data_IF_236151868067
#
_entry.id   IF_236151868067
#
_cell.length_a   1.000
_cell.length_b   1.000
_cell.length_c   1.000
_cell.angle_alpha   90.00
_cell.angle_beta   90.00
_cell.angle_gamma   90.00
#
_symmetry.space_group_name_H-M   'P 1'
#
loop_
_entity.id
_entity.type
_entity.pdbx_description
1 polymer ?
#
# COMPACT_ATOMS: atom_id res chain seq x y z
N UNK A 1 12.78 2.46 40.30
CA UNK A 1 12.77 2.76 38.78
C UNK A 1 11.24 3.24 38.77
N UNK A 2 11.10 4.58 37.98
CA UNK A 2 9.89 5.05 38.02
C UNK A 2 9.16 4.27 36.66
N UNK A 3 7.62 3.72 36.85
CA UNK A 3 7.27 3.03 36.41
C UNK A 3 6.36 3.82 34.79
N UNK A 4 6.73 3.23 33.94
CA UNK A 4 6.37 4.18 32.86
C UNK A 4 4.86 3.25 32.14
N UNK A 5 4.06 4.06 31.76
CA UNK A 5 2.78 3.93 31.44
C UNK A 5 2.32 3.56 29.54
N UNK A 6 2.15 2.71 28.88
CA UNK A 6 1.58 2.98 27.26
C UNK A 6 0.78 2.00 26.77
N UNK A 7 0.01 2.82 26.12
CA UNK A 7 -1.21 2.62 25.18
C UNK A 7 -0.71 1.56 24.17
N UNK A 8 -1.36 0.30 24.47
CA UNK A 8 -1.03 -0.50 23.19
C UNK A 8 -2.21 -0.98 22.48
N UNK A 9 -2.16 -1.26 21.05
CA UNK A 9 -2.85 -1.66 19.76
C UNK A 9 -2.96 -3.42 20.00
N UNK A 10 -4.03 -3.96 20.20
CA UNK A 10 -4.19 -5.04 20.19
C UNK A 10 -5.17 -5.61 19.46
N UNK A 11 -5.05 -6.64 19.03
CA UNK A 11 -5.98 -7.65 17.31
C UNK A 11 -7.06 -8.31 18.55
N UNK A 12 -7.72 -7.12 19.50
CA UNK A 12 -9.19 -7.97 19.91
C UNK A 12 -10.24 -7.01 19.98
N UNK A 13 -11.00 -7.02 19.57
CA UNK A 13 -12.49 -6.74 19.77
C UNK A 13 -12.88 -5.12 20.70
N UNK A 14 -12.53 -4.90 21.75
CA UNK A 14 -13.12 -3.78 22.29
C UNK A 14 -12.13 -2.87 21.95
N UNK A 15 -12.87 -1.53 21.72
CA UNK A 15 -12.51 -0.08 21.23
C UNK A 15 -11.31 0.45 22.00
N UNK A 16 -10.44 1.22 21.26
CA UNK A 16 -9.66 1.54 21.84
C UNK A 16 -8.38 0.31 22.01
N UNK A 17 -7.35 1.46 22.85
CA UNK A 17 -6.10 1.00 23.46
C UNK A 17 -6.41 0.63 24.54
N UNK A 18 -5.24 -0.26 25.02
CA UNK A 18 -4.92 -1.12 26.62
C UNK A 18 -3.43 -0.65 27.17
N UNK A 19 -3.77 0.20 28.41
CA UNK A 19 -2.72 0.69 29.20
C UNK A 19 -1.82 -0.78 29.95
N UNK A 20 -0.23 -0.53 29.60
CA UNK A 20 0.35 -1.23 30.07
C UNK A 20 1.33 -0.38 30.59
N UNK A 21 2.31 -1.26 31.82
CA UNK A 21 3.20 -1.07 32.68
C UNK A 21 4.74 -1.00 31.76
N UNK A 22 5.68 -0.80 32.11
CA UNK A 22 7.15 -1.12 31.73
C UNK A 22 8.07 -0.18 32.67
N UNK A 23 9.08 -0.90 33.13
CA UNK A 23 10.14 -0.58 33.84
C UNK A 23 10.95 0.47 32.95
N UNK A 24 11.39 -0.38 31.51
CA UNK A 24 12.05 0.26 30.55
C UNK A 24 10.96 1.37 29.42
N UNK A 25 11.93 2.10 29.00
CA UNK A 25 11.44 3.08 27.81
C UNK A 25 11.27 2.33 26.62
N UNK A 26 9.95 2.12 26.08
CA UNK A 26 9.71 1.32 25.07
C UNK A 26 9.23 1.90 23.61
N UNK A 27 10.38 2.65 22.72
CA UNK A 27 9.67 3.43 21.58
C UNK A 27 8.49 2.82 20.85
N UNK A 28 7.88 4.11 20.24
CA UNK A 28 6.46 3.91 19.52
C UNK A 28 7.23 3.02 18.51
N UNK A 29 6.23 1.97 18.05
CA UNK A 29 5.91 1.33 16.95
C UNK A 29 6.51 -0.02 17.04
N UNK A 30 6.64 -0.34 18.32
CA UNK A 30 7.79 -1.47 18.92
C UNK A 30 6.55 -2.47 19.24
N UNK A 31 6.60 -3.71 18.43
CA UNK A 31 6.03 -4.92 18.69
C UNK A 31 6.30 -5.62 20.25
N UNK A 32 4.73 -5.95 20.86
CA UNK A 32 4.98 -6.27 22.55
C UNK A 32 4.09 -7.43 22.48
N UNK A 33 4.87 -8.55 23.27
CA UNK A 33 3.87 -9.17 23.62
C UNK A 33 3.21 -9.28 24.98
N UNK A 34 1.76 -9.41 25.30
CA UNK A 34 1.26 -9.08 26.70
C UNK A 34 0.38 -10.41 27.04
N UNK A 35 0.50 -10.37 28.39
CA UNK A 35 -1.04 -10.89 28.91
C UNK A 35 -2.64 -10.26 28.65
N UNK A 36 -2.91 -10.79 27.83
CA UNK A 36 -4.60 -10.38 27.75
C UNK A 36 -5.24 -10.91 28.18
N UNK A 37 -6.24 -11.36 29.83
CA UNK A 37 -6.77 -11.83 30.56
C UNK A 37 -5.97 -13.32 30.81
N UNK A 38 -6.15 -14.39 30.69
CA UNK A 38 -5.42 -15.45 30.67
C UNK A 38 -4.40 -15.93 29.21
N UNK A 39 -4.75 -15.28 28.23
CA UNK A 39 -3.98 -15.53 27.20
C UNK A 39 -3.04 -14.52 26.78
N UNK A 40 -2.09 -14.58 25.80
CA UNK A 40 -1.10 -13.94 25.47
C UNK A 40 -1.43 -13.51 23.73
N UNK A 41 -1.29 -12.19 23.66
CA UNK A 41 -1.24 -11.87 22.88
C UNK A 41 0.01 -10.56 22.28
N UNK A 42 0.09 -10.21 20.76
CA UNK A 42 0.95 -9.57 20.21
C UNK A 42 0.57 -8.08 20.26
N UNK A 43 0.61 -7.30 20.33
CA UNK A 43 0.44 -5.96 19.70
C UNK A 43 1.52 -4.86 19.21
N UNK A 44 1.19 -3.99 19.01
CA UNK A 44 2.03 -2.95 18.91
C UNK A 44 1.92 -1.20 20.15
N UNK A 45 3.13 -0.69 20.27
CA UNK A 45 2.71 0.27 21.22
C UNK A 45 2.32 1.76 20.37
N UNK A 46 1.33 1.85 20.88
CA UNK A 46 1.18 3.24 20.67
C UNK A 46 2.04 4.66 20.83
N UNK A 47 2.23 4.27 21.54
CA UNK A 47 2.36 5.48 22.84
C UNK A 47 2.62 5.50 24.42
N UNK A 48 3.43 6.77 24.83
CA UNK A 48 2.86 6.58 26.26
C UNK A 48 1.73 7.03 26.48
N UNK A 49 1.19 6.29 27.75
CA UNK A 49 -0.39 6.94 28.27
C UNK A 49 -1.06 7.91 28.32
N UNK A 50 -2.33 8.76 27.59
CA UNK A 50 -2.42 9.87 28.07
C UNK A 50 -3.09 10.40 29.20
N UNK A 51 -3.61 8.65 30.10
CA UNK A 51 -4.96 9.09 31.08
C UNK A 51 -4.25 7.70 31.87
N UNK A 52 -3.70 8.04 33.18
CA UNK A 52 -3.84 6.56 34.28
C UNK A 52 -4.78 7.03 35.02
N UNK A 53 -5.41 5.61 35.09
CA UNK A 53 -6.71 6.15 36.47
C UNK A 53 -5.83 5.67 37.53
N UNK A 54 -5.83 5.99 38.79
CA UNK A 54 -5.13 5.29 40.45
C UNK A 54 -5.49 4.42 40.80
N UNK A 55 -6.98 3.86 40.55
CA UNK A 55 -8.24 2.53 40.80
C UNK A 55 -7.82 1.50 40.10
N UNK A 56 -6.96 1.54 38.70
CA UNK A 56 -6.88 0.29 37.89
C UNK A 56 -5.06 0.36 38.24
N UNK A 57 -5.15 -1.74 38.28
CA UNK A 57 -4.32 -2.24 38.24
C UNK A 57 -3.66 -2.58 36.93
N UNK A 58 -2.57 -2.31 36.38
CA UNK A 58 -1.96 -2.25 35.43
C UNK A 58 -0.95 -3.48 35.55
N UNK A 59 -1.38 -4.68 34.23
CA UNK A 59 -0.68 -5.19 33.76
C UNK A 59 0.96 -4.81 33.23
N UNK A 60 2.36 -5.68 33.84
CA UNK A 60 3.38 -5.28 33.03
C UNK A 60 2.99 -5.89 31.20
N UNK A 61 4.26 -5.32 30.44
CA UNK A 61 4.48 -5.43 28.94
C UNK A 61 5.35 -6.91 29.37
N UNK A 62 5.49 -8.22 28.72
CA UNK A 62 6.03 -9.49 28.92
C UNK A 62 7.33 -9.10 28.02
N UNK A 63 7.20 -9.03 27.03
CA UNK A 63 8.23 -8.83 26.50
C UNK A 63 8.57 -7.65 25.45
N UNK A 64 9.56 -7.27 24.75
CA UNK A 64 9.73 -6.51 23.51
C UNK A 64 10.16 -7.08 22.44
N UNK A 65 9.80 -7.45 21.50
CA UNK A 65 10.08 -8.53 20.13
C UNK A 65 11.49 -7.55 19.49
N UNK A 66 11.64 -6.72 19.33
CA UNK A 66 12.27 -6.07 18.48
C UNK A 66 13.20 -5.02 19.08
N UNK A 67 14.75 -5.13 18.84
CA UNK A 67 15.32 -3.82 18.96
C UNK A 67 15.48 -2.64 18.79
N UNK A 68 14.57 -2.33 17.56
CA UNK A 68 14.04 -1.12 16.77
C UNK A 68 12.59 -1.14 16.46
N UNK A 69 11.98 -0.15 16.72
CA UNK A 69 10.64 -0.25 16.35
C UNK A 69 10.40 -0.54 15.05
N UNK A 70 9.20 -1.32 14.68
CA UNK A 70 8.89 -1.80 12.76
C UNK A 70 8.28 -1.00 12.65
N UNK A 71 6.96 -0.52 13.44
CA UNK A 71 5.65 0.25 12.63
C UNK A 71 6.00 1.87 12.90
N UNK A 72 6.02 2.92 11.99
CA UNK A 72 6.78 4.32 11.80
C UNK A 72 5.40 4.87 12.23
N UNK A 73 5.49 6.22 12.98
CA UNK A 73 4.06 6.86 13.45
C UNK A 73 3.45 7.09 12.16
N UNK A 74 3.95 7.43 11.05
CA UNK A 74 3.15 7.38 10.20
C UNK A 74 2.14 6.25 9.58
N UNK A 75 2.72 5.09 9.90
CA UNK A 75 1.67 3.95 9.71
C UNK A 75 0.48 3.87 11.42
N UNK A 76 1.10 4.08 12.21
CA UNK A 76 -0.05 4.69 13.54
C UNK A 76 -1.23 5.20 13.04
N UNK A 77 -0.91 6.52 12.18
CA UNK A 77 -1.82 7.67 11.85
C UNK A 77 -2.67 7.05 10.90
N UNK A 78 -1.93 6.81 9.99
CA UNK A 78 -3.38 5.58 9.05
C UNK A 78 -3.71 4.79 9.45
N UNK A 79 -3.64 3.54 10.56
CA UNK A 79 -3.89 2.97 11.56
C UNK A 79 -5.55 3.70 12.18
N UNK A 80 -5.26 4.92 12.57
CA UNK A 80 -6.36 5.45 13.62
C UNK A 80 -7.32 6.22 12.58
N UNK A 81 -6.49 7.03 11.17
CA UNK A 81 -6.93 7.62 10.14
C UNK A 81 -8.50 6.34 9.87
N UNK A 82 -8.03 4.73 9.31
CA UNK A 82 -8.53 3.78 9.18
C UNK A 82 -9.82 3.19 10.14
N UNK A 83 -9.28 3.78 10.93
CA UNK A 83 -10.27 3.13 12.46
C UNK A 83 -11.56 3.94 12.02
N UNK A 84 -11.30 5.46 12.38
CA UNK A 84 -12.22 6.47 12.69
C UNK A 84 -12.80 6.72 11.38
N UNK A 85 -12.69 6.56 10.47
CA UNK A 85 -13.24 6.62 8.80
C UNK A 85 -14.24 5.27 8.88
N UNK A 86 -13.85 4.18 9.12
CA UNK A 86 -14.54 3.13 8.53
C UNK A 86 -15.18 2.43 9.42
N UNK A 87 -15.15 3.28 11.06
CA UNK A 87 -15.61 3.01 12.34
C UNK A 87 -15.76 1.99 12.80
N UNK A 88 -14.29 1.36 12.66
CA UNK A 88 -13.93 -0.06 13.18
C UNK A 88 -12.92 -0.04 14.28
N UNK A 89 -13.10 -0.51 15.00
CA UNK A 89 -12.02 -0.62 16.34
C UNK A 89 -10.80 -0.87 16.12
N UNK A 90 -9.40 0.08 16.44
CA UNK A 90 -8.59 -0.18 15.99
C UNK A 90 -7.41 -1.19 16.12
N UNK A 91 -7.75 -2.27 17.18
CA UNK A 91 -7.33 -3.45 17.31
C UNK A 91 -7.59 -4.29 15.87
N UNK A 92 -9.39 -3.82 15.33
CA UNK A 92 -9.89 -4.80 14.09
C UNK A 92 -8.78 -4.43 13.22
N UNK A 93 -8.95 -3.07 13.12
CA UNK A 93 -7.96 -2.23 11.55
C UNK A 93 -6.92 -3.07 11.55
N UNK A 94 -6.22 -2.65 12.59
CA UNK A 94 -5.13 -3.18 12.49
C UNK A 94 -4.88 -4.86 12.09
N UNK A 95 -6.09 -5.73 12.58
CA UNK A 95 -5.70 -6.88 12.26
C UNK A 95 -6.38 -7.33 10.65
N UNK A 96 -7.14 -6.34 10.18
CA UNK A 96 -7.12 -6.74 8.94
C UNK A 96 -6.42 -6.76 8.08
N UNK A 97 -5.36 -5.43 8.31
CA UNK A 97 -4.33 -4.76 7.12
C UNK A 97 -3.32 -5.58 7.37
N UNK A 98 -2.88 -6.07 8.68
CA UNK A 98 -1.22 -6.79 9.37
C UNK A 98 -1.81 -8.53 9.77
N UNK A 99 -1.03 -9.01 8.77
CA UNK A 99 -0.88 -10.45 9.06
C UNK A 99 -0.38 -10.78 10.96
N UNK A 100 -1.46 -11.73 11.20
CA UNK A 100 -0.86 -12.18 12.78
C UNK A 100 0.30 -12.46 12.69
N UNK A 101 0.91 -13.55 11.50
CA UNK A 101 2.34 -14.01 11.65
C UNK A 101 3.50 -12.77 11.56
N UNK A 102 3.14 -11.75 11.31
CA UNK A 102 4.24 -11.00 11.45
C UNK A 102 4.11 -9.82 12.65
N UNK A 103 3.10 -10.06 13.76
CA UNK A 103 2.93 -9.56 14.54
C UNK A 103 3.90 -10.52 15.85
N UNK A 104 3.23 -11.64 15.48
CA UNK A 104 3.86 -13.10 16.56
C UNK A 104 5.60 -13.68 16.11
N UNK A 105 6.01 -13.50 15.11
CA UNK A 105 7.08 -13.54 14.92
C UNK A 105 8.37 -13.28 14.92
N UNK A 106 9.32 -13.90 14.94
CA UNK A 106 10.80 -13.08 14.99
C UNK A 106 11.00 -12.10 13.92
N UNK A 107 11.93 -11.52 13.84
CA UNK A 107 12.48 -10.81 12.60
C UNK A 107 13.13 -11.34 12.03
N UNK A 108 12.29 -11.44 10.81
CA UNK A 108 13.64 -12.04 9.36
C UNK A 108 14.65 -11.31 8.71
N UNK A 109 16.02 -11.33 8.97
CA UNK A 109 17.07 -10.70 8.45
C UNK A 109 16.90 -11.28 7.00
N UNK A 110 16.82 -10.55 6.34
CA UNK A 110 16.57 -10.80 4.49
C UNK A 110 17.69 -9.85 3.96
N UNK A 111 18.55 -11.04 3.03
CA UNK A 111 19.75 -10.26 2.20
C UNK A 111 19.09 -10.67 1.07
N UNK A 112 19.36 -9.13 0.29
CA UNK A 112 18.73 -8.96 -1.02
C UNK A 112 19.95 -8.79 -1.63
N UNK A 113 19.93 -9.39 -2.92
CA UNK A 113 20.76 -9.69 -4.05
C UNK A 113 20.06 -8.68 -5.17
N UNK A 114 20.22 -7.67 -5.19
CA UNK A 114 19.62 -7.12 -6.01
C UNK A 114 20.47 -6.42 -7.30
N UNK A 115 20.67 -7.52 -8.17
CA UNK A 115 21.91 -6.81 -9.15
C UNK A 115 20.93 -6.27 -10.53
N UNK A 116 21.26 -4.26 -10.44
CA UNK A 116 20.61 -3.74 -11.32
C UNK A 116 21.36 -4.04 -12.72
N UNK A 117 20.50 -5.18 -13.43
CA UNK A 117 20.22 -5.27 -15.04
C UNK A 117 19.13 -4.48 -15.91
N UNK A 118 19.20 -3.27 -15.21
CA UNK A 118 17.48 -2.83 -15.87
C UNK A 118 17.78 -2.42 -17.05
N UNK A 119 16.55 -2.75 -17.94
CA UNK A 119 16.78 -2.63 -19.46
C UNK A 119 15.89 -1.04 -19.28
N UNK A 120 16.80 -0.23 -20.81
CA UNK A 120 15.81 1.35 -20.77
C UNK A 120 14.82 0.86 -21.66
N UNK A 121 13.63 1.44 -21.23
CA UNK A 121 12.17 1.16 -22.08
C UNK A 121 11.98 2.62 -22.70
N UNK A 122 12.46 2.34 -24.42
CA UNK A 122 11.75 3.33 -25.49
C UNK A 122 10.44 3.75 -25.21
N UNK A 123 10.02 5.01 -24.20
CA UNK A 123 8.77 5.60 -24.12
C UNK A 123 8.23 6.69 -25.20
N UNK A 124 7.11 6.40 -25.67
CA UNK A 124 6.50 7.15 -26.97
C UNK A 124 7.03 8.75 -26.55
N UNK A 125 6.33 9.70 -27.15
CA UNK A 125 6.25 11.08 -27.07
C UNK A 125 5.15 10.98 -25.89
N UNK A 126 4.12 10.80 -25.91
CA UNK A 126 3.28 10.68 -25.32
C UNK A 126 3.25 10.61 -23.96
N UNK A 127 3.86 9.41 -23.81
CA UNK A 127 4.52 8.54 -22.64
C UNK A 127 5.46 9.41 -22.04
N UNK A 128 6.30 9.73 -22.55
CA UNK A 128 7.19 10.97 -21.64
C UNK A 128 7.09 12.18 -20.96
N UNK A 129 5.97 12.41 -22.34
CA UNK A 129 5.46 14.10 -21.48
C UNK A 129 4.69 13.70 -20.02
N UNK A 130 3.83 12.61 -19.88
CA UNK A 130 3.36 11.86 -18.80
C UNK A 130 4.59 11.87 -18.17
N UNK A 131 5.07 10.64 -18.27
CA UNK A 131 5.78 10.45 -17.38
C UNK A 131 6.82 11.51 -16.78
N UNK A 132 7.69 12.76 -17.78
CA UNK A 132 8.73 14.08 -17.34
C UNK A 132 7.41 14.88 -16.01
N UNK A 133 5.85 14.96 -16.94
CA UNK A 133 5.20 15.23 -15.72
C UNK A 133 5.44 14.67 -14.48
N UNK A 134 5.57 13.16 -14.26
CA UNK A 134 4.91 12.69 -13.09
C UNK A 134 6.32 12.90 -12.53
N UNK A 135 7.67 12.46 -13.03
CA UNK A 135 8.69 12.54 -12.45
C UNK A 135 9.06 13.59 -11.55
N UNK A 136 8.57 15.22 -11.86
CA UNK A 136 8.83 16.29 -11.52
C UNK A 136 8.41 16.26 -9.78
N UNK A 137 7.51 15.71 -10.04
CA UNK A 137 6.73 15.58 -8.77
C UNK A 137 6.75 14.76 -7.60
N UNK A 138 8.33 13.85 -7.88
CA UNK A 138 8.00 12.48 -6.96
C UNK A 138 8.84 13.52 -6.04
N UNK A 139 9.62 14.55 -5.61
CA UNK A 139 9.76 15.19 -4.63
C UNK A 139 9.37 16.21 -4.06
N UNK A 140 8.29 16.22 -4.37
CA UNK A 140 7.72 17.42 -4.35
C UNK A 140 6.46 17.56 -3.16
N UNK A 141 6.24 16.19 -2.93
CA UNK A 141 5.16 15.95 -1.47
C UNK A 141 3.94 15.12 -1.96
N UNK A 142 2.94 15.30 -1.43
CA UNK A 142 1.33 14.98 -1.50
C UNK A 142 0.91 14.92 -2.67
N UNK A 143 0.94 14.17 -3.88
CA UNK A 143 -0.02 13.73 -5.14
C UNK A 143 -0.85 13.12 -5.47
N UNK A 144 -2.03 13.25 -5.92
CA UNK A 144 -3.21 12.65 -6.47
C UNK A 144 -2.95 12.77 -7.64
N UNK A 145 -3.04 11.95 -8.59
CA UNK A 145 -2.72 11.82 -10.44
C UNK A 145 -3.49 10.50 -10.75
N UNK A 146 -4.72 10.94 -11.31
CA UNK A 146 -5.52 10.37 -12.29
C UNK A 146 -4.37 10.24 -13.59
N UNK A 147 -3.87 8.78 -14.04
CA UNK A 147 -3.41 8.19 -15.17
C UNK A 147 -4.56 7.23 -16.38
N UNK A 148 -5.35 8.34 -16.85
CA UNK A 148 -6.38 7.53 -18.16
C UNK A 148 -6.23 7.28 -19.03
N UNK A 149 -5.36 5.98 -19.60
CA UNK A 149 -4.91 6.01 -20.60
C UNK A 149 -5.90 4.09 -21.01
N UNK A 150 -6.35 4.31 -22.30
CA UNK A 150 -7.11 3.18 -23.42
C UNK A 150 -6.04 2.31 -23.00
N UNK A 151 -6.81 0.69 -23.14
CA UNK A 151 -5.83 -0.60 -22.77
C UNK A 151 -5.19 -0.57 -24.17
N UNK A 152 -3.61 -0.93 -23.59
CA UNK A 152 -2.65 -0.68 -24.70
C UNK A 152 -1.83 0.61 -25.01
N UNK A 153 -2.13 1.62 -24.14
CA UNK A 153 -1.73 3.09 -24.47
C UNK A 153 -0.25 2.87 -23.47
N UNK A 154 0.39 1.69 -22.60
CA UNK A 154 1.31 1.36 -22.42
C UNK A 154 1.67 2.40 -20.68
N UNK A 155 0.56 2.31 -20.19
CA UNK A 155 0.34 3.17 -18.51
C UNK A 155 1.35 2.09 -17.94
N UNK A 156 1.48 0.78 -18.34
CA UNK A 156 3.08 -0.06 -17.14
C UNK A 156 4.02 0.30 -18.02
N UNK A 157 4.46 0.67 -19.05
CA UNK A 157 5.41 1.46 -19.15
C UNK A 157 6.22 2.49 -18.35
N UNK A 158 4.93 3.41 -18.04
CA UNK A 158 5.27 4.53 -17.48
C UNK A 158 5.14 4.34 -16.20
N UNK A 159 5.02 3.39 -15.60
CA UNK A 159 4.59 2.73 -14.21
C UNK A 159 6.42 2.29 -13.98
N UNK A 160 7.54 1.26 -14.65
CA UNK A 160 8.51 1.07 -14.88
C UNK A 160 9.55 2.04 -14.81
N UNK A 161 9.27 2.72 -15.59
CA UNK A 161 10.59 3.94 -15.16
C UNK A 161 9.94 5.20 -14.08
N UNK A 162 9.07 5.14 -13.32
CA UNK A 162 8.67 5.84 -12.66
C UNK A 162 8.94 4.87 -11.47
N UNK A 163 8.94 3.62 -10.98
CA UNK A 163 9.66 3.22 -10.20
C UNK A 163 11.20 2.99 -10.17
N UNK A 164 11.95 2.71 -11.49
CA UNK A 164 13.15 3.13 -11.64
C UNK A 164 13.70 4.46 -11.21
N UNK A 165 13.23 5.40 -11.24
CA UNK A 165 13.13 6.96 -10.94
C UNK A 165 13.56 6.88 -9.24
N UNK A 166 12.38 6.29 -8.83
CA UNK A 166 12.24 6.25 -7.20
C UNK A 166 13.41 5.51 -6.82
N UNK A 167 13.50 3.77 -7.37
CA UNK A 167 14.64 3.31 -6.41
C UNK A 167 16.10 4.19 -6.84
N UNK A 168 16.59 4.83 -7.50
CA UNK A 168 17.54 5.64 -8.15
C UNK A 168 18.02 6.79 -7.20
N UNK A 169 16.46 7.35 -6.61
CA UNK A 169 16.67 8.15 -5.30
C UNK A 169 16.79 7.75 -3.99
N UNK A 170 16.83 5.94 -4.04
CA UNK A 170 16.92 5.33 -2.61
C UNK A 170 15.37 5.44 -1.70
N UNK A 171 14.06 5.46 -2.73
CA UNK A 171 12.91 5.65 -2.24
C UNK A 171 12.64 4.17 -2.82
N UNK A 172 11.80 3.57 -1.93
CA UNK A 172 10.88 2.64 -2.39
C UNK A 172 9.33 2.89 -2.62
N UNK A 173 8.68 1.82 -3.11
CA UNK A 173 7.51 1.86 -4.09
C UNK A 173 6.58 0.89 -3.72
N UNK A 174 5.80 1.18 -3.56
CA UNK A 174 4.37 0.27 -3.41
C UNK A 174 3.45 -0.07 -4.74
N UNK A 175 3.62 -1.07 -5.17
CA UNK A 175 2.93 -0.92 -6.70
C UNK A 175 2.07 -2.10 -6.42
N UNK A 176 0.68 -1.75 -6.37
CA UNK A 176 -0.35 -2.32 -6.29
C UNK A 176 -1.26 -2.48 -7.67
N UNK A 177 -1.95 -3.91 -7.91
CA UNK A 177 -2.20 -4.18 -9.13
C UNK A 177 -3.76 -5.78 -8.36
N UNK A 178 -5.25 -5.46 -9.45
CA UNK A 178 -5.42 -6.86 -9.10
C UNK A 178 -5.30 -7.92 -8.55
N UNK A 179 -5.97 -8.49 -7.95
CA UNK A 179 -4.77 -9.85 -7.10
C UNK A 179 -4.92 -10.78 -8.54
N UNK A 180 -6.17 -10.46 -9.50
CA UNK A 180 -6.28 -11.60 -10.48
C UNK A 180 -5.47 -11.47 -11.82
N UNK A 181 -4.47 -9.67 -11.63
CA UNK A 181 -3.44 -9.45 -12.43
C UNK A 181 -2.18 -9.68 -12.15
N UNK A 182 -2.19 -10.58 -10.47
CA UNK A 182 -0.59 -10.99 -10.51
C UNK A 182 -0.03 -12.20 -10.61
N UNK A 183 -0.31 -12.40 -12.00
CA UNK A 183 0.01 -13.78 -12.44
C UNK A 183 1.50 -14.10 -12.37
N UNK A 184 2.24 -15.09 -12.57
CA UNK A 184 3.66 -15.35 -12.84
C UNK A 184 4.31 -14.59 -13.66
N UNK A 185 3.45 -14.73 -14.84
CA UNK A 185 3.63 -14.16 -16.40
C UNK A 185 3.96 -12.47 -16.17
N UNK A 186 3.18 -11.80 -15.69
CA UNK A 186 2.87 -10.49 -15.83
C UNK A 186 3.97 -10.19 -14.51
N UNK A 187 4.11 -10.73 -13.59
CA UNK A 187 5.58 -10.84 -12.64
C UNK A 187 6.83 -10.67 -13.08
N UNK A 188 7.40 -11.95 -13.81
CA UNK A 188 8.37 -11.91 -14.51
C UNK A 188 8.84 -11.21 -15.73
N UNK A 189 7.65 -10.63 -16.20
CA UNK A 189 7.90 -9.52 -17.21
C UNK A 189 8.40 -7.89 -16.57
N UNK A 190 7.96 -7.93 -15.38
CA UNK A 190 8.09 -6.87 -14.66
C UNK A 190 9.68 -6.80 -14.25
N UNK A 191 9.87 -8.18 -13.65
CA UNK A 191 11.26 -8.65 -12.88
C UNK A 191 12.62 -8.48 -14.51
N UNK A 192 11.90 -8.41 -15.60
CA UNK A 192 13.14 -8.81 -16.56
C UNK A 192 12.91 -7.15 -17.40
N UNK A 193 12.06 -6.26 -16.95
CA UNK A 193 12.46 -5.03 -17.32
C UNK A 193 12.92 -3.84 -16.41
N UNK A 194 12.38 -4.65 -15.07
CA UNK A 194 12.99 -3.68 -13.64
C UNK A 194 14.56 -4.59 -13.18
N UNK A 195 15.06 -5.22 -13.96
CA UNK A 195 16.59 -5.78 -13.73
C UNK A 195 16.57 -6.59 -12.65
N UNK A 196 15.27 -7.03 -11.69
CA UNK A 196 15.84 -7.90 -10.55
C UNK A 196 14.61 -8.65 -10.20
N UNK A 197 14.63 -9.58 -9.21
CA UNK A 197 13.06 -10.23 -8.92
C UNK A 197 12.30 -9.58 -8.02
N UNK A 198 11.47 -9.28 -8.65
CA UNK A 198 10.45 -8.25 -8.28
C UNK A 198 9.46 -9.11 -6.82
N UNK A 199 9.60 -9.09 -5.69
CA UNK A 199 8.89 -9.44 -4.33
C UNK A 199 7.63 -9.24 -4.53
N UNK A 200 6.68 -10.40 -4.49
CA UNK A 200 5.39 -10.50 -4.65
C UNK A 200 4.19 -10.24 -3.00
N UNK A 201 3.35 -9.50 -2.73
CA UNK A 201 2.49 -9.79 -1.19
C UNK A 201 1.15 -10.22 -2.00
N UNK A 202 0.10 -11.36 -1.46
CA UNK A 202 -0.74 -11.21 -1.29
C UNK A 202 -1.23 -12.08 -0.81
N UNK A 203 -2.71 -12.02 -0.29
CA UNK A 203 -3.20 -12.72 0.77
C UNK A 203 -2.59 -14.42 0.76
N UNK A 204 -2.98 -14.76 -0.13
CA UNK A 204 -2.31 -16.47 -0.42
C UNK A 204 -1.03 -17.12 -0.59
N UNK A 205 -0.60 -16.15 0.00
CA UNK A 205 1.13 -16.49 -0.42
C UNK A 205 1.13 -17.39 1.47
N UNK A 206 1.77 -18.34 1.85
CA UNK A 206 2.19 -19.10 2.84
C UNK A 206 2.80 -18.05 3.80
N UNK A 207 2.88 -18.17 4.99
CA UNK A 207 3.21 -17.36 6.04
C UNK A 207 4.55 -17.07 6.13
N UNK A 208 5.52 -18.06 5.90
CA UNK A 208 7.39 -17.74 5.62
C UNK A 208 7.34 -16.75 4.37
N UNK A 209 6.73 -17.02 3.38
CA UNK A 209 7.05 -15.66 2.19
C UNK A 209 6.72 -14.49 2.15
N UNK A 210 5.38 -14.64 2.92
CA UNK A 210 4.91 -12.89 3.82
C UNK A 210 6.00 -12.19 4.85
N UNK A 211 5.95 -13.54 5.69
CA UNK A 211 7.18 -12.76 6.26
C UNK A 211 8.94 -12.55 5.58
N UNK A 212 9.08 -13.23 4.76
CA UNK A 212 9.96 -12.54 3.29
C UNK A 212 10.44 -11.57 3.24
N UNK A 213 9.42 -11.56 2.82
CA UNK A 213 8.38 -9.75 1.71
C UNK A 213 8.71 -9.12 2.41
N UNK A 214 7.78 -8.93 3.88
CA UNK A 214 7.60 -8.24 4.73
C UNK A 214 8.46 -7.24 4.83
N UNK A 215 9.10 -8.17 5.87
CA UNK A 215 10.59 -7.92 6.24
C UNK A 215 11.46 -7.16 5.65
N UNK A 216 11.82 -7.96 4.30
CA UNK A 216 12.38 -7.59 3.40
C UNK A 216 12.48 -6.20 2.58
N UNK A 217 10.95 -5.75 2.64
CA UNK A 217 10.26 -4.23 2.18
C UNK A 217 10.19 -3.29 3.22
N UNK A 218 10.39 -3.72 4.77
CA UNK A 218 10.17 -2.75 6.13
C UNK A 218 11.56 -2.65 6.25
N UNK A 219 12.39 -3.25 6.39
CA UNK A 219 14.55 -2.99 6.23
C UNK A 219 14.55 -2.05 5.56
N UNK A 220 14.16 -1.66 3.81
CA UNK A 220 14.73 -1.02 3.25
C UNK A 220 14.67 -2.22 1.75
N UNK A 221 15.41 -3.10 2.12
CA UNK A 221 16.03 -4.39 1.13
C UNK A 221 15.41 -4.23 0.15
N UNK A 222 13.54 -4.48 0.02
CA UNK A 222 13.41 -4.68 -1.45
C UNK A 222 12.74 -3.01 -1.72
N UNK A 223 13.65 -2.46 -2.95
CA UNK A 223 13.27 -1.32 -3.40
C UNK A 223 11.68 -1.29 -3.76
N UNK A 224 11.26 -2.72 -4.04
CA UNK A 224 9.46 -2.40 -4.57
C UNK A 224 8.85 -3.50 -4.14
N UNK A 225 7.64 -3.44 -3.88
CA UNK A 225 7.06 -4.37 -3.78
C UNK A 225 5.94 -4.22 -4.43
N UNK A 226 5.28 -5.42 -5.45
CA UNK A 226 3.98 -6.19 -5.81
C UNK A 226 3.23 -6.61 -5.22
N UNK A 227 1.75 -6.51 -5.17
CA UNK A 227 0.82 -6.77 -4.70
C UNK A 227 -0.52 -6.43 -4.86
N UNK A 228 -1.32 -7.47 -4.39
CA UNK A 228 -2.86 -6.75 -4.21
C UNK A 228 -3.26 -6.06 -2.82
N UNK A 229 -4.34 -5.86 -2.59
CA UNK A 229 -4.50 -4.90 -1.24
C UNK A 229 -3.62 -5.12 -0.13
N UNK A 230 -3.38 -5.81 0.23
CA UNK A 230 -2.41 -6.38 1.80
C UNK A 230 -1.31 -5.49 1.40
N UNK A 231 -0.73 -5.26 0.22
CA UNK A 231 0.46 -4.89 0.34
C UNK A 231 0.42 -3.17 0.30
N UNK A 232 -0.34 -2.27 0.18
CA UNK A 232 -0.64 -1.18 0.66
C UNK A 232 0.02 -0.95 1.89
N UNK A 233 0.00 -1.79 3.11
CA UNK A 233 -0.11 -1.47 4.30
C UNK A 233 1.36 -2.34 5.19
N UNK A 234 2.45 -2.71 4.05
CA UNK A 234 3.30 -3.04 4.53
C UNK A 234 4.14 -1.84 4.80
N UNK A 235 4.85 -1.23 6.18
CA UNK A 235 5.40 -0.30 6.64
C UNK A 235 6.88 -0.44 5.93
N UNK A 236 7.18 1.13 6.22
CA UNK A 236 8.72 1.11 5.66
C UNK A 236 8.71 3.02 5.90
N UNK A 237 10.06 3.59 6.29
CA UNK A 237 10.49 4.64 6.11
C UNK A 237 11.16 5.39 5.25
N UNK A 238 10.59 4.65 4.14
CA UNK A 238 11.49 5.73 2.75
C UNK A 238 10.57 5.24 1.60
N UNK A 239 9.01 4.84 1.52
CA UNK A 239 8.05 5.06 0.69
C UNK A 239 7.97 6.08 -0.04
N UNK A 240 8.03 6.29 -1.24
CA UNK A 240 8.46 7.19 -1.99
C UNK A 240 7.17 7.53 -3.19
N UNK A 241 6.70 6.64 -3.49
CA UNK A 241 5.23 6.40 -4.66
C UNK A 241 4.54 5.56 -4.29
N UNK A 242 3.77 5.59 -4.45
CA UNK A 242 1.93 4.54 -4.35
C UNK A 242 1.69 4.46 -5.75
N UNK A 243 1.71 3.52 -6.09
CA UNK A 243 0.99 2.89 -7.91
C UNK A 243 -0.07 2.10 -7.19
N UNK A 244 -1.21 2.42 -8.10
CA UNK A 244 -2.27 1.36 -7.70
C UNK A 244 -3.12 1.48 -9.39
N UNK A 245 -2.97 0.62 -10.05
CA UNK A 245 -3.33 0.09 -11.17
C UNK A 245 -4.60 -0.61 -11.79
N UNK A 246 -4.99 -0.57 -12.39
CA UNK A 246 -7.00 -0.54 -12.79
C UNK A 246 -7.45 -0.11 -11.19
N UNK A 247 -7.10 1.08 -10.98
CA UNK A 247 -8.42 1.65 -9.59
C UNK A 247 -9.40 1.53 -9.72
N UNK A 248 -10.11 1.53 -10.67
CA UNK A 248 -11.47 1.13 -11.16
C UNK A 248 -12.16 -0.23 -10.42
N UNK A 249 -11.32 -1.56 -10.47
CA UNK A 249 -11.89 -2.33 -10.02
C UNK A 249 -12.22 -2.96 -8.91
N UNK A 250 -13.13 -4.02 -8.90
CA UNK A 250 -14.38 -3.95 -7.72
C UNK A 250 -13.58 -4.63 -6.29
N UNK A 251 -13.01 -5.78 -6.72
CA UNK A 251 -12.04 -6.35 -5.60
C UNK A 251 -11.48 -5.62 -4.42
N UNK A 252 -10.81 -4.49 -5.37
CA UNK A 252 -10.21 -3.16 -4.11
C UNK A 252 -11.02 -2.94 -3.03
N UNK A 253 -12.41 -3.39 -3.25
CA UNK A 253 -13.34 -3.05 -1.85
C UNK A 253 -13.24 -4.37 -0.78
N UNK A 254 -13.21 -4.02 0.42
CA UNK A 254 -12.81 -5.34 1.35
C UNK A 254 -14.01 -4.95 2.13
N UNK A 255 -14.63 -6.56 2.33
CA UNK A 255 -15.81 -6.62 2.43
C UNK A 255 -16.02 -6.76 3.99
N UNK A 256 -14.80 -7.51 4.48
CA UNK A 256 -14.85 -7.85 6.08
C UNK A 256 -14.03 -6.54 6.73
N UNK A 257 -14.50 -6.45 7.85
CA UNK A 257 -14.08 -5.68 9.21
C UNK A 257 -12.66 -5.18 9.07
N UNK A 258 -11.89 -4.26 8.46
CA UNK A 258 -12.06 -3.09 8.14
C UNK A 258 -13.04 -3.01 6.43
N UNK A 259 -13.98 -2.91 6.14
CA UNK A 259 -14.42 -2.60 4.82
C UNK A 259 -14.12 -1.41 4.09
N UNK A 260 -12.74 -1.13 4.01
CA UNK A 260 -11.66 -0.32 3.20
C UNK A 260 -12.08 -0.32 1.61
N UNK A 261 -12.20 0.85 1.24
CA UNK A 261 -11.75 0.96 -0.22
C UNK A 261 -10.32 0.70 -0.37
N UNK A 262 -9.61 0.13 -1.28
CA UNK A 262 -8.25 0.21 -1.52
C UNK A 262 -7.51 1.61 -1.84
N UNK A 263 -8.32 2.34 -3.30
CA UNK A 263 -8.09 3.70 -3.76
C UNK A 263 -8.24 4.86 -2.49
N UNK A 264 -8.83 4.83 -2.04
CA UNK A 264 -9.36 5.65 -1.33
C UNK A 264 -8.08 5.94 0.13
N UNK A 265 -7.75 4.48 0.87
CA UNK A 265 -6.62 4.02 1.23
C UNK A 265 -5.61 4.72 0.60
N UNK A 266 -5.22 4.04 -0.61
CA UNK A 266 -3.85 4.18 -0.87
C UNK A 266 -3.62 6.00 -1.06
N UNK A 267 -4.85 6.78 -1.75
CA UNK A 267 -4.64 8.14 -1.65
C UNK A 267 -4.59 8.98 -0.12
N UNK A 268 -5.28 8.36 0.94
CA UNK A 268 -5.05 8.92 1.79
C UNK A 268 -3.55 8.58 2.80
N UNK A 269 -3.05 7.07 2.37
CA UNK A 269 -1.47 6.90 2.98
C UNK A 269 -0.53 7.72 2.45
N UNK A 270 -0.80 7.91 1.07
CA UNK A 270 0.57 8.80 0.61
C UNK A 270 0.27 10.21 0.97
N UNK A 271 -0.90 10.83 1.41
CA UNK A 271 -1.20 11.98 1.90
C UNK A 271 -0.17 12.31 3.69
N UNK A 272 -0.59 11.06 3.82
CA UNK A 272 0.10 10.87 5.57
C UNK A 272 1.71 10.78 5.57
N UNK A 273 2.04 9.80 4.39
CA UNK A 273 3.37 10.10 3.77
C UNK A 273 3.68 11.15 3.48
N UNK A 274 3.17 11.81 2.83
CA UNK A 274 3.71 13.02 1.78
C UNK A 274 4.42 12.98 0.48
N UNK A 275 3.70 11.38 -0.13
CA UNK A 275 4.59 10.85 -1.66
C UNK A 275 2.97 11.10 -2.60
N UNK A 276 3.39 11.19 -3.69
CA UNK A 276 2.86 11.24 -4.57
C UNK A 276 2.08 9.62 -4.71
N UNK A 277 0.77 9.66 -5.18
CA UNK A 277 0.02 8.67 -5.34
C UNK A 277 -0.54 8.67 -7.17
N UNK A 278 -0.17 7.49 -8.14
CA UNK A 278 -0.60 7.65 -9.27
C UNK A 278 -1.45 6.51 -9.66
N UNK A 279 -3.08 6.75 -9.74
CA UNK A 279 -4.40 5.79 -9.95
C UNK A 279 -4.51 5.97 -11.48
N UNK A 280 -4.38 4.58 -11.69
CA UNK A 280 -3.79 4.07 -13.16
C UNK A 280 -5.36 3.27 -13.63
N UNK A 281 -5.84 3.76 -14.98
CA UNK A 281 -7.03 3.23 -15.64
C UNK A 281 -7.21 2.91 -16.86
N UNK A 282 -7.69 2.47 -17.93
CA UNK A 282 -8.52 2.85 -18.90
C UNK A 282 -9.94 2.95 -18.89
N UNK A 283 -9.92 3.03 -17.67
CA UNK A 283 -11.87 2.76 -17.43
C UNK A 283 -11.90 3.40 -16.08
N UNK A 284 -11.39 4.57 -15.71
CA UNK A 284 -11.45 5.75 -14.69
C UNK A 284 -12.74 5.21 -13.75
N UNK A 285 -13.06 4.70 -12.39
CA UNK A 285 -13.87 4.84 -11.10
C UNK A 285 -14.81 6.20 -11.67
N UNK A 286 -16.03 6.51 -11.22
CA UNK A 286 -16.71 7.82 -11.51
C UNK A 286 -15.85 8.63 -10.10
N UNK A 287 -15.76 8.18 -9.01
CA UNK A 287 -15.03 8.82 -8.15
C UNK A 287 -13.78 9.44 -8.24
N UNK A 288 -12.88 8.84 -8.77
CA UNK A 288 -11.53 8.95 -9.10
C UNK A 288 -11.88 10.23 -10.28
N UNK A 289 -12.40 9.84 -11.18
CA UNK A 289 -12.81 11.19 -12.64
C UNK A 289 -13.20 12.11 -11.77
N UNK A 290 -14.25 12.10 -11.07
CA UNK A 290 -14.96 13.67 -10.46
C UNK A 290 -14.05 14.15 -9.67
N UNK A 291 -13.39 13.65 -8.80
CA UNK A 291 -11.97 14.37 -8.40
C UNK A 291 -11.04 15.08 -9.38
N UNK A 292 -11.11 14.22 -10.59
CA UNK A 292 -9.86 14.97 -11.17
C UNK A 292 -10.53 15.83 -12.01
N UNK A 293 -11.72 15.82 -12.44
CA UNK A 293 -12.49 17.23 -13.14
C UNK A 293 -12.76 18.46 -11.82
N UNK A 294 -12.86 17.75 -10.86
CA UNK A 294 -12.63 19.33 -9.78
C UNK A 294 -11.34 19.42 -9.30
N UNK A 295 -10.12 19.41 -9.82
CA UNK A 295 -8.87 19.30 -9.56
C UNK A 295 -8.45 19.28 -8.29
N UNK A 296 -9.08 18.24 -7.77
CA UNK A 296 -8.59 17.08 -6.12
C UNK A 296 -7.35 16.52 -6.74
N UNK A 297 -7.48 16.18 -7.81
CA UNK A 297 -6.71 14.95 -8.72
C UNK A 297 -6.16 15.63 -10.24
N UNK A 298 -4.71 15.52 -10.11
CA UNK A 298 -4.38 15.88 -11.52
C UNK A 298 -4.30 14.46 -12.47
N UNK A 299 -4.68 15.05 -13.47
CA UNK A 299 -5.27 13.82 -14.61
C UNK A 299 -4.77 14.26 -15.40
N UNK A 300 -4.43 13.13 -15.68
CA UNK A 300 -3.33 13.06 -17.51
C UNK A 300 -3.84 11.85 -18.04
N UNK A 301 -4.01 12.19 -19.52
CA UNK A 301 -4.72 11.79 -20.44
C UNK A 301 -3.42 10.71 -21.43
N UNK A 302 -3.59 9.71 -21.82
CA UNK A 302 -2.85 8.86 -22.68
C UNK A 302 -4.35 8.67 -23.95
N UNK A 303 -3.88 9.44 -25.11
CA UNK A 303 -5.16 8.62 -25.87
C UNK A 303 -4.80 7.79 -26.75
N UNK A 304 -3.73 8.00 -27.60
CA UNK A 304 -3.13 6.63 -28.66
C UNK A 304 -2.51 5.45 -27.60
N UNK A 305 -3.20 4.55 -28.54
CA UNK A 305 -2.42 2.92 -28.03
C UNK A 305 -1.26 3.18 -28.71
N UNK A 306 -0.67 2.28 -27.94
CA UNK A 306 1.31 1.86 -28.74
C UNK A 306 0.89 1.21 -29.87
N UNK A 307 1.65 1.55 -30.94
CA UNK A 307 2.04 1.02 -32.15
C UNK A 307 0.53 1.34 -32.88
N UNK A 308 -0.06 2.23 -32.64
CA UNK A 308 -1.43 2.39 -33.94
C UNK A 308 -2.20 1.95 -34.36
N UNK A 309 -2.44 0.62 -33.42
CA UNK A 309 -3.44 -0.60 -33.44
C UNK A 309 -4.91 -0.01 -33.82
N UNK A 310 -5.47 0.15 -34.93
CA UNK A 310 -7.15 0.80 -35.01
C UNK A 310 -7.55 -0.22 -33.51
N UNK A 311 -8.86 0.72 -33.83
CA UNK A 311 -10.24 0.29 -32.50
C UNK A 311 -10.77 -0.51 -34.05
N UNK A 312 -11.36 -1.60 -33.45
CA UNK A 312 -12.28 -2.46 -33.91
C UNK A 312 -13.77 -1.61 -34.35
N UNK A 313 -14.09 -1.96 -35.25
CA UNK A 313 -15.30 -1.38 -35.65
C UNK A 313 -16.41 -1.42 -34.66
N UNK A 314 -17.23 -0.68 -34.63
CA UNK A 314 -17.96 -0.80 -33.43
C UNK A 314 -19.21 -0.71 -34.34
N UNK A 315 -20.60 -1.35 -34.55
CA UNK A 315 -21.98 -1.29 -34.99
C UNK A 315 -22.75 -1.42 -34.38
N UNK A 316 -24.15 -0.40 -34.29
CA UNK A 316 -24.93 -0.62 -33.14
C UNK A 316 -26.20 -1.19 -34.24
N UNK A 317 -26.75 -1.84 -33.27
CA UNK A 317 -28.00 -2.89 -33.77
C UNK A 317 -28.95 -2.54 -33.26
N UNK A 318 -30.38 -1.68 -33.81
CA UNK A 318 -31.43 -1.70 -33.41
C UNK A 318 -32.78 -2.61 -32.98
N UNK A 319 -32.89 -3.52 -31.64
CA UNK A 319 -33.21 -4.66 -31.50
C UNK A 319 -34.67 -4.19 -32.22
N UNK A 320 -35.47 -3.16 -32.19
CA UNK A 320 -36.79 -2.69 -32.58
C UNK A 320 -36.95 -3.21 -34.23
N UNK A 321 -35.67 -2.73 -35.42
CA UNK A 321 -35.74 -3.13 -36.97
C UNK A 321 -34.87 -3.70 -36.46
N UNK A 322 -34.06 -4.66 -35.92
CA UNK A 322 -33.21 -5.15 -36.39
C UNK A 322 -32.06 -4.91 -37.88
N UNK A 323 -32.20 -3.13 -37.65
CA UNK A 323 -31.39 -2.94 -38.63
C UNK A 323 -29.79 -2.08 -37.96
N UNK A 324 -29.34 -1.97 -39.31
CA UNK A 324 -27.92 -1.64 -38.30
C UNK A 324 -28.10 -0.04 -38.39
N UNK A 325 -27.65 0.58 -36.59
CA UNK A 325 -28.10 2.63 -36.97
C UNK A 325 -26.36 2.78 -37.49
N UNK A 326 -26.59 3.14 -38.20
CA UNK A 326 -25.19 4.33 -38.90
C UNK A 326 -24.99 5.66 -37.59
N UNK A 327 -24.11 5.22 -37.23
CA UNK A 327 -23.65 6.61 -36.29
C UNK A 327 -23.53 8.35 -36.96
#
# INVERSE_FOLDING_TARGET
MSLNYYDLILPVVPKGTFTYTSEHDIPVGSRVKVFFGSRIEHGIVKGKADKIHPDISYKNINEVLDDKPVFPEKYLTMLNKMSNYYQTPLGIAMRGVLAKSILSSERLDVDCDISDKSILLNLSKDQRSVYTSLTKIIDSGFSANLLHGITGSGKTEIYIELVKECIKKGKQVIYIVPEISLTPQIVQRLSERLGFSVPVYHSKLSPKRKQKVFWGFNSGCYPLVIGARSALFIPSDNIGLIIVDEEHESSFKQEESPSYQLRDMAVMYADILNVPVVLGSATPSVESYFNALNGKYRYLELNKRFNEKQLPEIKIIDLKTSDIIDN
#
